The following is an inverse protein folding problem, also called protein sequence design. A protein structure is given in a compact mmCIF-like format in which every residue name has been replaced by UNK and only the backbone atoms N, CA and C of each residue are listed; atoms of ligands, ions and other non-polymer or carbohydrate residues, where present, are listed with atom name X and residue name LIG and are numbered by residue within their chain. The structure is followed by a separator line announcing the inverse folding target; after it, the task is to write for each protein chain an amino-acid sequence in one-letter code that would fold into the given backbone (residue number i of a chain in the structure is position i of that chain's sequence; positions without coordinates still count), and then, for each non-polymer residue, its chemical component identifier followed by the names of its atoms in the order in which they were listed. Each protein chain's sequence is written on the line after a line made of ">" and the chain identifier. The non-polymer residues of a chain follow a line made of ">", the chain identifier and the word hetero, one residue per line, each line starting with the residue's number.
data_IF_019963372549
#
_entry.id   IF_019963372549
#
_cell.length_a   1.000
_cell.length_b   1.000
_cell.length_c   1.000
_cell.angle_alpha   90.00
_cell.angle_beta   90.00
_cell.angle_gamma   90.00
#
_symmetry.space_group_name_H-M   'P 1'
#
loop_
_entity.id
_entity.type
_entity.pdbx_description
1 polymer ?
#
# COMPACT_ATOMS: atom_id res chain seq x y z
N UNK A 1 -1.51 13.56 -23.39
CA UNK A 1 -1.91 13.54 -24.69
C UNK A 1 -1.80 11.58 -25.19
N UNK A 2 -2.45 11.57 -25.79
CA UNK A 2 -3.52 11.46 -26.43
C UNK A 2 -4.65 10.43 -26.44
N UNK A 3 -6.39 10.65 -26.22
CA UNK A 3 -6.97 10.05 -26.77
C UNK A 3 -6.61 9.33 -28.46
N UNK A 4 -7.18 8.09 -28.78
CA UNK A 4 -6.95 6.98 -29.97
C UNK A 4 -7.23 7.52 -31.19
N UNK A 5 -8.80 8.65 -31.12
CA UNK A 5 -9.08 9.75 -32.00
C UNK A 5 -7.89 10.24 -32.84
N UNK A 6 -6.84 11.43 -32.28
CA UNK A 6 -5.54 12.09 -32.08
C UNK A 6 -4.62 11.81 -32.25
N UNK A 7 -4.48 10.24 -33.07
CA UNK A 7 -3.41 9.65 -33.72
C UNK A 7 -1.84 9.98 -32.95
N UNK A 8 -2.23 9.21 -31.44
CA UNK A 8 -0.85 8.79 -30.52
C UNK A 8 -0.53 7.41 -30.77
N UNK A 9 0.88 6.85 -30.65
CA UNK A 9 1.71 5.60 -31.24
C UNK A 9 1.24 4.31 -30.39
N UNK A 10 0.03 4.36 -29.40
CA UNK A 10 -0.14 3.47 -28.90
C UNK A 10 0.55 2.87 -27.60
N UNK A 11 2.25 3.89 -27.16
CA UNK A 11 2.64 4.28 -26.29
C UNK A 11 2.09 4.53 -24.77
N UNK A 12 1.66 3.63 -24.00
CA UNK A 12 1.10 4.79 -23.03
C UNK A 12 1.66 5.77 -22.60
N UNK A 13 0.94 6.58 -21.22
CA UNK A 13 1.95 7.83 -20.74
C UNK A 13 3.06 7.64 -20.20
N UNK A 14 3.90 8.30 -21.27
CA UNK A 14 5.31 8.46 -20.82
C UNK A 14 5.80 8.50 -19.08
N UNK A 15 4.89 9.54 -19.15
CA UNK A 15 4.57 10.43 -17.58
C UNK A 15 4.04 9.53 -16.55
N UNK A 16 3.12 8.60 -16.68
CA UNK A 16 2.33 7.39 -16.14
C UNK A 16 3.49 6.30 -15.85
N UNK A 17 4.27 6.25 -17.09
CA UNK A 17 6.03 4.83 -17.12
C UNK A 17 6.91 5.52 -16.28
N UNK A 18 7.02 6.72 -15.93
CA UNK A 18 8.35 6.97 -15.19
C UNK A 18 8.03 7.09 -13.70
N UNK A 19 6.55 7.28 -13.59
CA UNK A 19 6.32 6.99 -11.93
C UNK A 19 6.05 6.38 -11.64
N UNK A 20 5.64 4.83 -12.49
CA UNK A 20 5.66 3.96 -12.52
C UNK A 20 6.80 3.44 -11.83
N UNK A 21 7.82 3.40 -12.86
CA UNK A 21 9.62 3.63 -12.52
C UNK A 21 9.89 4.31 -10.53
N UNK A 22 9.46 5.45 -10.72
CA UNK A 22 9.72 5.62 -9.24
C UNK A 22 8.74 5.04 -8.51
N UNK A 23 7.95 4.39 -8.35
CA UNK A 23 7.29 3.65 -7.80
C UNK A 23 7.88 2.10 -7.44
N UNK A 24 8.52 2.22 -8.49
CA UNK A 24 9.38 0.45 -8.21
C UNK A 24 10.25 0.31 -7.08
N UNK A 25 10.86 2.04 -7.31
CA UNK A 25 11.80 2.28 -5.65
C UNK A 25 11.18 1.98 -4.15
N UNK A 26 10.14 2.52 -4.29
CA UNK A 26 9.17 1.93 -3.24
C UNK A 26 9.08 1.20 -3.07
N UNK A 27 8.58 -0.09 -3.92
CA UNK A 27 8.78 -1.61 -3.40
C UNK A 27 9.77 -1.54 -3.05
N UNK A 28 11.22 -1.43 -3.97
CA UNK A 28 12.62 -2.10 -3.41
C UNK A 28 12.97 -1.88 -2.01
N UNK A 29 12.52 -0.27 -1.61
CA UNK A 29 12.99 -0.63 -0.70
C UNK A 29 12.31 -1.42 0.57
N UNK A 30 11.06 -1.79 0.26
CA UNK A 30 10.23 -2.17 1.08
C UNK A 30 10.86 -3.99 1.46
N UNK A 31 11.45 -4.71 -0.15
CA UNK A 31 11.32 -5.90 -0.54
C UNK A 31 12.84 -6.19 -0.37
N UNK A 32 13.39 -5.54 -0.46
CA UNK A 32 14.98 -5.63 -0.47
C UNK A 32 15.70 -4.89 0.98
N UNK A 33 15.06 -5.37 2.47
CA UNK A 33 16.33 -4.78 3.04
C UNK A 33 17.70 -5.10 3.66
N UNK A 34 18.16 -5.60 3.12
CA UNK A 34 19.74 -6.33 3.07
C UNK A 34 20.10 -5.41 1.96
N UNK A 35 19.35 -5.16 0.98
CA UNK A 35 20.70 -4.56 0.30
C UNK A 35 21.53 -3.03 0.39
N UNK A 36 22.54 -2.94 -0.19
CA UNK A 36 23.55 -1.89 0.29
C UNK A 36 22.87 -0.68 0.03
N UNK A 37 22.66 -0.39 -1.21
CA UNK A 37 21.76 1.17 -1.10
C UNK A 37 20.47 1.50 -0.28
N UNK A 38 19.96 0.23 -0.04
CA UNK A 38 18.55 0.05 1.37
C UNK A 38 19.06 0.96 2.45
N UNK A 39 20.39 0.65 3.16
CA UNK A 39 21.20 0.84 4.18
C UNK A 39 21.55 1.72 4.08
N UNK A 40 22.31 2.35 2.88
CA UNK A 40 22.56 3.51 2.74
C UNK A 40 21.84 4.49 2.77
N UNK A 41 20.59 4.44 2.28
CA UNK A 41 19.14 5.33 2.63
C UNK A 41 19.03 5.54 4.09
N UNK A 42 18.92 3.97 4.40
CA UNK A 42 18.12 4.16 5.82
C UNK A 42 19.22 4.82 7.42
N UNK A 43 20.69 4.65 6.73
CA UNK A 43 21.74 5.38 7.90
C UNK A 43 21.15 7.13 7.24
N UNK A 44 20.83 7.48 6.51
CA UNK A 44 20.70 8.99 5.94
C UNK A 44 19.26 9.93 6.31
N UNK A 45 18.30 8.82 5.82
CA UNK A 45 17.08 9.19 5.95
C UNK A 45 16.18 8.59 7.30
N UNK A 46 16.77 7.67 7.92
CA UNK A 46 16.46 6.79 9.10
C UNK A 46 16.06 5.52 8.67
N UNK A 47 15.58 4.98 9.98
CA UNK A 47 15.07 3.14 9.39
C UNK A 47 13.81 2.81 8.48
N UNK A 48 13.21 3.92 8.10
CA UNK A 48 12.25 4.35 7.42
C UNK A 48 11.83 4.63 6.04
N UNK A 49 13.34 4.85 6.57
CA UNK A 49 13.85 6.04 4.75
C UNK A 49 13.16 6.57 4.71
N UNK A 50 12.84 7.77 5.74
CA UNK A 50 11.42 9.08 5.69
C UNK A 50 10.03 8.16 4.88
N UNK A 51 9.65 7.30 4.92
CA UNK A 51 8.58 6.90 4.38
C UNK A 51 7.40 6.74 5.77
N UNK A 52 8.14 7.20 7.02
CA UNK A 52 7.38 7.58 8.34
C UNK A 52 7.04 9.25 8.58
N UNK A 53 7.59 9.85 7.56
CA UNK A 53 7.48 11.23 7.77
C UNK A 53 5.98 11.79 6.78
N UNK A 54 5.52 13.05 7.60
CA UNK A 54 4.75 13.72 6.99
C UNK A 54 4.92 14.07 5.56
N UNK A 55 4.21 14.51 4.62
CA UNK A 55 4.57 15.23 3.18
C UNK A 55 5.19 16.49 3.87
N UNK A 56 4.90 17.49 5.18
CA UNK A 56 4.86 18.32 5.65
C UNK A 56 6.30 18.53 5.89
N UNK A 57 6.97 17.43 6.50
CA UNK A 57 8.05 17.42 7.73
C UNK A 57 9.18 17.09 6.59
N UNK A 58 9.40 16.45 5.17
CA UNK A 58 10.30 16.47 4.35
C UNK A 58 10.31 17.78 3.18
N UNK A 59 11.62 18.05 3.95
CA UNK A 59 12.08 19.36 2.96
C UNK A 59 13.60 18.60 2.10
N UNK A 60 13.87 19.61 1.17
CA UNK A 60 14.81 19.22 0.75
C UNK A 60 14.68 18.82 -0.93
N UNK A 61 15.20 19.04 -1.93
CA UNK A 61 15.53 18.14 -3.55
C UNK A 61 16.21 17.09 -3.52
N UNK A 62 17.07 16.27 -2.63
CA UNK A 62 17.99 15.26 -3.17
C UNK A 62 17.03 14.11 -4.02
N UNK A 63 17.83 13.20 -4.45
CA UNK A 63 17.09 12.30 -5.45
C UNK A 63 16.66 11.07 -4.43
N UNK A 64 16.86 10.29 -3.51
CA UNK A 64 15.71 9.98 -2.59
C UNK A 64 14.84 11.10 -2.23
N UNK A 65 14.56 11.89 -1.78
CA UNK A 65 13.57 13.06 -1.72
C UNK A 65 12.53 12.94 -2.30
N UNK A 66 13.22 13.12 -3.72
CA UNK A 66 12.05 13.31 -5.31
C UNK A 66 11.40 12.08 -5.55
N UNK A 67 11.93 10.86 -4.74
CA UNK A 67 11.02 9.80 -5.21
C UNK A 67 10.13 9.97 -3.69
N UNK A 68 10.31 10.10 -2.96
CA UNK A 68 9.29 10.04 -1.83
C UNK A 68 8.14 10.71 -2.24
N UNK A 69 8.28 12.10 -2.66
CA UNK A 69 7.79 13.14 -3.38
C UNK A 69 7.10 12.47 -4.36
N UNK A 70 7.64 11.91 -5.25
CA UNK A 70 6.58 11.20 -6.39
C UNK A 70 5.44 10.03 -6.08
N UNK A 71 5.75 9.42 -4.66
CA UNK A 71 5.25 8.64 -3.80
C UNK A 71 3.26 9.65 -4.27
N UNK A 72 3.75 10.71 -3.29
CA UNK A 72 2.65 11.22 -3.26
C UNK A 72 1.80 11.95 -4.08
N UNK A 73 2.74 12.13 -5.04
CA UNK A 73 2.35 13.18 -6.37
C UNK A 73 1.27 11.68 -7.24
N UNK A 74 2.02 10.28 -7.08
CA UNK A 74 0.82 9.55 -7.62
C UNK A 74 -0.39 9.42 -6.45
N UNK A 75 0.08 9.35 -5.43
CA UNK A 75 -1.59 9.21 -4.38
C UNK A 75 -2.77 10.95 -4.46
N UNK A 76 -2.06 11.98 -4.68
CA UNK A 76 -2.75 12.85 -5.10
C UNK A 76 -3.64 12.96 -6.87
N UNK A 77 -3.26 12.14 -7.75
CA UNK A 77 -3.86 11.63 -8.86
C UNK A 77 -4.63 10.83 -8.80
N UNK A 78 -5.30 10.62 -7.47
CA UNK A 78 -6.56 9.43 -7.01
C UNK A 78 -5.91 7.95 -7.47
N UNK A 79 -4.99 7.73 -7.76
CA UNK A 79 -4.13 6.60 -7.54
C UNK A 79 -3.95 5.87 -6.33
N UNK A 80 -4.69 5.19 -4.88
CA UNK A 80 -4.04 4.90 -3.91
C UNK A 80 -3.10 4.49 -3.68
N UNK A 81 -1.87 4.83 -4.18
CA UNK A 81 -0.58 3.99 -3.61
C UNK A 81 0.04 4.15 -2.97
N UNK A 82 0.13 4.68 -2.15
CA UNK A 82 0.62 4.66 -0.60
C UNK A 82 0.31 3.31 -0.02
N UNK A 83 -1.27 3.27 -0.17
CA UNK A 83 -2.10 2.26 0.97
C UNK A 83 -2.24 0.91 0.15
N UNK A 84 -1.27 0.76 -1.58
CA UNK A 84 -1.34 -0.20 -1.72
C UNK A 84 -0.23 -0.90 -1.50
N UNK A 85 0.63 -0.39 -0.30
CA UNK A 85 1.94 -1.21 -0.27
C UNK A 85 1.38 -1.37 1.14
N UNK A 86 0.98 -2.70 1.47
CA UNK A 86 0.73 -3.48 2.46
C UNK A 86 1.51 -4.43 3.03
N UNK A 87 1.87 -4.27 4.68
CA UNK A 87 2.58 -5.45 5.12
C UNK A 87 2.00 -6.89 5.02
N UNK A 88 1.95 -8.00 4.36
CA UNK A 88 2.06 -9.25 4.65
C UNK A 88 2.29 -9.99 5.58
N UNK A 89 1.27 -10.31 6.72
CA UNK A 89 1.62 -11.21 7.87
C UNK A 89 1.16 -12.22 7.47
N UNK A 90 2.27 -13.02 7.79
CA UNK A 90 2.86 -14.58 7.60
C UNK A 90 3.05 -15.30 9.62
N UNK A 91 4.23 -14.44 10.11
CA UNK A 91 4.47 -15.26 11.85
C UNK A 91 3.94 -13.96 12.19
N UNK A 92 3.63 -12.39 11.43
CA UNK A 92 3.07 -11.61 12.60
C UNK A 92 4.02 -11.19 13.33
N UNK A 93 5.44 -11.34 13.77
CA UNK A 93 6.84 -10.87 14.29
C UNK A 93 7.09 -9.43 14.09
N UNK A 94 7.35 -9.09 12.96
CA UNK A 94 8.07 -8.21 12.02
C UNK A 94 7.37 -6.69 11.53
N UNK A 95 5.21 -7.26 12.05
CA UNK A 95 4.70 -6.27 11.34
C UNK A 95 3.98 -5.48 12.87
N UNK A 96 4.15 -4.07 13.02
CA UNK A 96 3.54 -3.70 14.17
C UNK A 96 1.71 -3.51 13.75
N UNK A 97 1.47 -4.21 14.80
CA UNK A 97 -0.35 -4.04 14.69
C UNK A 97 -1.19 -2.91 14.53
N UNK A 98 -0.22 -1.69 15.05
CA UNK A 98 -1.04 -0.57 15.17
C UNK A 98 -0.43 0.35 13.95
N UNK A 99 0.57 0.10 13.65
CA UNK A 99 1.25 1.00 12.99
C UNK A 99 1.87 1.16 11.47
N UNK A 100 1.55 0.05 11.24
CA UNK A 100 1.75 -0.62 9.73
C UNK A 100 0.61 -1.10 9.05
N UNK A 101 0.34 -0.63 7.83
CA UNK A 101 -0.64 -0.74 6.89
C UNK A 101 -0.50 -2.32 6.81
N UNK A 102 -1.64 -3.53 7.67
CA UNK A 102 -1.60 -4.62 6.62
C UNK A 102 -3.11 -5.17 6.73
N UNK A 103 -3.96 -4.43 6.86
CA UNK A 103 -5.11 -4.65 6.99
C UNK A 103 -6.38 -3.12 6.03
N UNK A 104 -7.36 -3.29 5.78
CA UNK A 104 -7.94 -2.11 4.65
C UNK A 104 -6.84 -1.08 4.04
N UNK A 105 -7.40 0.32 4.16
CA UNK A 105 -6.24 1.02 3.38
C UNK A 105 -5.21 2.02 4.17
N UNK A 106 -5.32 1.90 5.83
CA UNK A 106 -4.68 2.42 6.62
C UNK A 106 -4.54 2.05 7.75
N UNK A 107 -3.48 2.20 8.83
CA UNK A 107 -2.88 2.06 10.03
C UNK A 107 -4.12 1.71 10.94
N UNK A 108 -3.96 0.70 11.81
CA UNK A 108 -4.87 0.60 12.93
C UNK A 108 -5.23 1.41 14.16
N UNK A 109 -4.42 2.54 13.96
CA UNK A 109 -3.94 3.42 15.17
C UNK A 109 -4.70 4.70 14.28
N UNK A 110 -5.00 4.75 13.23
CA UNK A 110 -5.88 5.92 12.62
C UNK A 110 -7.30 5.31 12.12
N UNK A 111 -7.75 4.09 12.01
CA UNK A 111 -8.73 3.66 12.10
C UNK A 111 -9.30 3.72 13.55
N UNK A 112 -8.84 2.82 14.84
CA UNK A 112 -9.37 2.89 16.01
C UNK A 112 -8.37 3.56 16.72
N UNK A 113 -8.39 5.25 16.53
CA UNK A 113 -7.55 6.01 17.39
C UNK A 113 -8.01 5.90 18.84
N UNK A 114 -9.39 5.40 19.27
CA UNK A 114 -9.69 5.23 20.91
C UNK A 114 -9.04 3.81 21.57
N UNK A 115 -9.30 2.65 21.04
CA UNK A 115 -8.27 2.31 21.30
C UNK A 115 -6.81 1.58 20.92
N UNK A 116 -6.16 2.55 20.10
CA UNK A 116 -4.99 2.58 20.20
C UNK A 116 -4.29 3.73 21.66
N UNK A 117 -5.25 5.23 21.14
CA UNK A 117 -4.97 5.34 22.66
C UNK A 117 -4.62 4.62 24.49
N UNK A 118 -5.86 3.74 24.27
CA UNK A 118 -5.30 2.77 25.06
C UNK A 118 -4.70 1.42 25.35
N UNK A 119 -4.16 1.43 24.19
CA UNK A 119 -3.29 0.60 23.92
C UNK A 119 -2.24 0.91 25.07
N UNK A 120 -1.87 -1.08 25.73
CA UNK A 120 -0.38 -0.16 26.65
C UNK A 120 0.60 -0.45 26.00
N UNK A 121 1.32 -1.29 24.78
CA UNK A 121 2.19 -1.24 24.06
C UNK A 121 1.32 -0.95 22.60
N UNK A 122 2.41 0.25 22.53
CA UNK A 122 1.98 1.19 20.89
C UNK A 122 2.64 0.38 19.81
N UNK A 123 3.25 0.05 20.11
CA UNK A 123 5.19 -0.95 19.15
C UNK A 123 4.46 -2.06 18.69
N UNK A 124 3.80 -3.42 19.67
CA UNK A 124 4.15 -4.38 19.57
C UNK A 124 3.99 -4.87 18.03
N UNK A 125 4.46 -6.03 17.93
CA UNK A 125 4.17 -6.82 16.78
C UNK A 125 2.61 -7.63 16.45
N UNK A 126 2.42 -7.68 15.71
CA UNK A 126 0.54 -8.63 15.27
C UNK A 126 1.12 -9.89 16.33
N UNK A 127 1.89 -11.04 16.04
CA UNK A 127 2.56 -11.76 16.48
C UNK A 127 2.07 -11.70 18.38
N UNK A 128 3.28 -10.75 18.96
CA UNK A 128 2.91 -10.40 20.17
C UNK A 128 1.52 -10.53 20.91
N UNK A 129 0.58 -9.37 19.95
CA UNK A 129 -0.49 -8.99 20.50
C UNK A 129 -1.63 -10.40 20.05
N UNK A 130 -1.08 -11.02 19.58
CA UNK A 130 -2.47 -12.58 19.06
C UNK A 130 -2.08 -13.34 20.06
N UNK A 131 -0.47 -13.73 20.45
CA UNK A 131 -0.21 -14.26 21.51
C UNK A 131 -0.41 -14.05 23.37
N UNK A 132 -0.62 -12.98 23.12
CA UNK A 132 -0.94 -11.97 24.64
C UNK A 132 -2.52 -12.09 24.47
N UNK A 133 -3.11 -12.05 23.61
CA UNK A 133 -4.40 -12.10 23.66
C UNK A 133 -5.13 -13.37 23.98
N UNK A 134 -4.70 -14.67 23.10
CA UNK A 134 -4.71 -16.17 23.52
C UNK A 134 -4.38 -16.40 25.36
N UNK A 135 -3.50 -15.81 25.77
CA UNK A 135 -2.76 -15.98 27.14
C UNK A 135 -3.58 -15.17 28.11
N UNK A 136 -4.72 -14.41 27.45
CA UNK A 136 -5.48 -14.00 28.72
C UNK A 136 -5.04 -12.14 28.91
N UNK A 137 -3.94 -11.89 28.37
CA UNK A 137 -3.17 -10.91 29.01
C UNK A 137 -3.96 -9.66 28.76
N UNK A 138 -3.71 -8.76 30.02
CA UNK A 138 -4.14 -7.28 30.11
C UNK A 138 -3.34 -6.38 28.38
N UNK A 139 -4.07 -6.20 27.46
CA UNK A 139 -3.70 -5.85 26.41
C UNK A 139 -3.82 -3.62 26.15
N UNK A 140 -4.71 -3.59 27.63
CA UNK A 140 -4.94 -2.91 27.59
C UNK A 140 -5.18 -1.49 28.79
N UNK A 141 -4.99 -0.57 28.93
CA UNK A 141 -4.66 0.27 30.22
C UNK A 141 -6.01 0.54 31.18
N UNK A 142 -6.59 0.34 30.67
CA UNK A 142 -8.36 0.00 31.91
C UNK A 142 -9.24 -0.89 30.89
N UNK A 143 -10.34 -1.00 31.62
CA UNK A 143 -11.08 -2.26 30.65
C UNK A 143 -12.09 -1.10 30.22
N UNK A 144 -12.68 -1.57 29.19
CA UNK A 144 -13.28 -0.71 27.92
C UNK A 144 -14.43 -0.27 27.88
N UNK A 145 -15.54 0.84 29.01
CA UNK A 145 -16.27 1.02 29.59
C UNK A 145 -17.47 1.54 28.71
N UNK A 146 -18.09 0.58 27.59
CA UNK A 146 -19.10 0.56 27.08
C UNK A 146 -19.37 1.82 25.63
N UNK A 147 -19.93 1.75 25.00
CA UNK A 147 -20.73 2.94 23.72
C UNK A 147 -20.15 2.14 22.43
N UNK A 148 -19.41 3.80 21.91
CA UNK A 148 -18.37 3.60 20.79
C UNK A 148 -17.14 2.94 20.96
N UNK A 149 -16.55 2.60 22.31
CA UNK A 149 -15.42 1.99 22.23
C UNK A 149 -15.70 0.76 22.08
N UNK A 150 -16.64 -0.07 22.79
CA UNK A 150 -17.00 -1.52 22.70
C UNK A 150 -17.29 -1.94 20.85
N UNK A 151 -17.85 -0.79 20.46
CA UNK A 151 -18.28 -0.99 18.48
C UNK A 151 -16.83 -1.30 17.89
N UNK A 152 -15.53 -0.51 18.76
CA UNK A 152 -14.76 0.06 17.94
C UNK A 152 -13.78 -1.57 18.04
N UNK A 153 -13.94 -2.17 19.36
CA UNK A 153 -13.56 -3.29 19.71
C UNK A 153 -13.73 -4.67 18.74
N UNK A 154 -15.30 -4.74 18.78
CA UNK A 154 -15.96 -5.93 17.65
C UNK A 154 -15.32 -5.72 16.71
N UNK A 155 -15.09 -4.70 16.02
CA UNK A 155 -14.76 -4.57 14.50
C UNK A 155 -12.94 -4.82 14.27
N UNK A 156 -12.47 -4.29 15.14
CA UNK A 156 -10.98 -4.27 15.50
C UNK A 156 -10.73 -6.50 16.27
N UNK A 157 -11.80 -7.09 16.64
CA UNK A 157 -11.52 -7.92 17.27
C UNK A 157 -11.42 -8.75 15.82
N UNK A 158 -12.82 -8.47 15.09
CA UNK A 158 -13.23 -9.05 14.09
C UNK A 158 -11.83 -9.60 12.56
N UNK A 159 -11.07 -8.19 12.95
CA UNK A 159 -9.92 -8.27 11.94
C UNK A 159 -8.73 -9.24 12.81
N UNK A 160 -8.69 -9.02 13.73
CA UNK A 160 -7.58 -9.73 14.65
C UNK A 160 -7.85 -11.62 14.14
N UNK A 161 -8.79 -11.78 14.89
CA UNK A 161 -9.61 -13.10 14.93
C UNK A 161 -9.57 -14.00 13.67
N UNK A 162 -9.48 -12.72 12.36
CA UNK A 162 -9.32 -13.46 10.98
C UNK A 162 -7.59 -14.12 10.68
N UNK A 163 -7.07 -13.83 11.56
CA UNK A 163 -5.01 -13.94 11.26
C UNK A 163 -5.50 -15.02 12.10
N UNK A 164 -4.44 -15.79 10.37
CA UNK A 164 -3.61 -17.34 10.77
C UNK A 164 -2.20 -17.33 10.80
N UNK A 165 -1.91 -17.13 11.83
CA UNK A 165 -0.63 -16.78 11.81
C UNK A 165 0.56 -18.36 12.08
N UNK A 166 1.47 -18.04 10.85
CA UNK A 166 2.26 -19.36 10.31
C UNK A 166 4.01 -19.73 10.78
N UNK A 167 4.60 -20.81 10.60
CA UNK A 167 5.92 -20.14 10.56
C UNK A 167 6.35 -19.75 9.04
N UNK A 168 7.09 -18.55 9.16
CA UNK A 168 7.78 -17.76 8.32
C UNK A 168 8.24 -16.72 8.10
N UNK A 169 9.13 -15.87 7.70
CA UNK A 169 9.35 -14.07 7.32
C UNK A 169 7.42 -13.42 7.07
N UNK A 170 7.31 -12.30 7.50
CA UNK A 170 6.43 -11.50 6.96
C UNK A 170 6.92 -10.88 5.84
N UNK A 171 6.47 -10.00 5.21
CA UNK A 171 6.78 -9.65 3.75
C UNK A 171 5.77 -8.30 3.09
N UNK A 172 5.66 -7.78 2.17
CA UNK A 172 5.05 -6.91 1.87
C UNK A 172 4.06 -7.26 0.74
N UNK A 173 3.26 -7.11 0.07
CA UNK A 173 2.33 -7.10 -1.03
C UNK A 173 1.63 -5.82 -1.49
N UNK A 174 1.40 -6.34 -2.76
CA UNK A 174 1.13 -5.02 -3.81
C UNK A 174 -0.64 -5.29 -3.95
N UNK A 175 -1.78 -4.50 -3.66
CA UNK A 175 -3.33 -4.53 -3.83
C UNK A 175 -3.51 -4.41 -4.64
N UNK A 176 -2.66 -3.68 -5.66
CA UNK A 176 -3.48 -3.23 -6.75
C UNK A 176 -3.61 -4.48 -8.13
N UNK A 177 -2.45 -5.37 -7.62
CA UNK A 177 -2.43 -6.76 -8.59
C UNK A 177 -3.03 -7.97 -7.71
N UNK A 178 -3.59 -8.75 -8.49
CA UNK A 178 -3.25 -9.77 -8.12
C UNK A 178 -2.20 -10.76 -7.58
N UNK A 179 -1.29 -10.87 -8.40
CA UNK A 179 -0.06 -11.22 -8.47
C UNK A 179 0.51 -11.29 -6.61
N UNK A 180 0.09 -9.85 -5.93
CA UNK A 180 0.79 -9.70 -4.40
C UNK A 180 2.17 -8.54 -5.11
N UNK A 181 2.52 -8.82 -5.95
CA UNK A 181 4.24 -7.77 -6.31
C UNK A 181 3.92 -6.81 -7.58
N UNK A 182 4.86 -5.61 -6.76
CA UNK A 182 4.35 -4.45 -7.44
C UNK A 182 5.62 -4.58 -9.22
N UNK A 183 4.89 -4.35 -10.33
CA UNK A 183 5.63 -3.88 -11.40
C UNK A 183 4.95 -2.81 -12.17
N UNK A 184 5.90 -2.32 -12.90
CA UNK A 184 5.57 -1.14 -13.68
C UNK A 184 4.31 -1.54 -14.24
N UNK A 185 3.89 -2.63 -14.85
CA UNK A 185 2.77 -2.82 -15.25
C UNK A 185 1.36 -2.86 -14.52
N UNK A 186 1.56 -3.65 -13.16
CA UNK A 186 0.36 -3.38 -12.45
C UNK A 186 0.09 -1.59 -11.83
N UNK A 187 1.34 -1.24 -11.78
CA UNK A 187 0.89 0.01 -11.95
C UNK A 187 0.11 0.73 -12.59
N UNK A 188 0.43 0.56 -14.45
CA UNK A 188 -0.53 1.17 -14.73
C UNK A 188 -1.71 0.99 -15.11
N UNK A 189 -2.13 -0.43 -14.98
CA UNK A 189 -3.29 -0.63 -15.32
C UNK A 189 -3.96 -0.25 -13.93
N UNK A 190 -3.95 0.02 -12.94
CA UNK A 190 -4.60 0.53 -11.96
C UNK A 190 -4.98 1.81 -12.07
N UNK A 191 -3.83 3.03 -12.56
CA UNK A 191 -3.36 4.16 -13.29
C UNK A 191 -4.76 4.35 -13.89
N UNK A 192 -4.72 3.83 -15.22
CA UNK A 192 -5.88 3.59 -16.52
C UNK A 192 -6.86 3.49 -15.91
N UNK A 193 -7.41 2.58 -15.40
CA UNK A 193 -9.11 2.51 -13.90
C UNK A 193 -9.29 3.99 -13.55
N UNK A 194 -8.19 4.06 -12.77
CA UNK A 194 -8.60 5.97 -12.25
C UNK A 194 -8.70 6.85 -12.64
N UNK A 195 -7.84 7.06 -14.21
CA UNK A 195 -7.74 8.23 -15.19
C UNK A 195 -9.46 8.32 -15.93
N UNK A 196 -10.06 7.01 -16.19
CA UNK A 196 -10.85 6.72 -16.69
C UNK A 196 -10.58 6.70 -18.51
N UNK A 197 -9.61 5.99 -18.71
CA UNK A 197 -8.69 5.21 -19.76
C UNK A 197 -8.70 3.69 -20.12
N UNK A 198 -9.60 4.02 -20.22
CA UNK A 198 -10.00 2.31 -20.59
C UNK A 198 -9.25 1.65 -21.86
N UNK A 199 -8.17 1.06 -21.39
CA UNK A 199 -7.26 0.31 -22.39
C UNK A 199 -7.69 -1.19 -22.42
N UNK A 200 -7.76 -1.87 -23.39
CA UNK A 200 -8.27 -3.31 -23.28
C UNK A 200 -6.79 -3.51 -23.89
N UNK A 201 -6.19 -4.67 -22.99
CA UNK A 201 -4.52 -4.75 -23.07
C UNK A 201 -5.04 -6.17 -23.66
N UNK A 202 -4.75 -6.36 -24.92
CA UNK A 202 -4.44 -7.54 -25.61
C UNK A 202 -3.78 -8.83 -25.29
N UNK A 203 -5.06 -9.58 -25.44
CA UNK A 203 -4.64 -11.09 -25.70
C UNK A 203 -4.91 -11.40 -27.56
N UNK A 204 -3.30 -10.85 -27.83
CA UNK A 204 -3.12 -11.56 -29.62
C UNK A 204 -3.60 -13.10 -29.53
N UNK A 205 -4.56 -13.28 -31.13
CA UNK A 205 -4.57 -13.99 -31.88
C UNK A 205 -4.62 -13.58 -33.47
N UNK A 206 -3.61 -13.06 -33.99
CA UNK A 206 -3.74 -12.86 -35.71
C UNK A 206 -4.32 -13.84 -36.45
N UNK A 207 -5.58 -13.27 -36.81
CA UNK A 207 -6.41 -14.33 -37.68
C UNK A 207 -7.84 -13.56 -37.63
N UNK A 208 -7.73 -12.29 -38.78
CA UNK A 208 -8.79 -11.86 -39.96
C UNK A 208 -10.26 -11.99 -39.28
N UNK A 209 -10.21 -10.62 -39.11
CA UNK A 209 -11.83 -10.16 -40.05
C UNK A 209 -12.09 -8.70 -39.24
N UNK A 210 -12.50 -8.08 -40.09
CA UNK A 210 -12.87 -6.39 -39.20
C UNK A 210 -14.63 -6.63 -38.70
N UNK A 211 -14.63 -5.99 -38.01
CA UNK A 211 -15.55 -6.03 -37.20
C UNK A 211 -15.82 -4.28 -36.77
N UNK A 212 -16.35 -3.46 -37.68
CA UNK A 212 -16.99 -1.91 -36.95
C UNK A 212 -18.12 -2.43 -35.80
N UNK A 213 -17.62 -1.63 -34.37
CA UNK A 213 -18.58 -1.50 -33.55
C UNK A 213 -18.35 -0.05 -32.98
N UNK A 214 -19.46 0.63 -33.71
CA UNK A 214 -19.73 1.89 -32.75
C UNK A 214 -20.39 1.25 -31.34
N UNK A 215 -19.91 2.26 -30.57
CA UNK A 215 -20.66 2.86 -29.06
C UNK A 215 -20.58 4.36 -28.36
N UNK A 216 -21.25 4.50 -28.60
CA UNK A 216 -21.62 6.13 -28.12
C UNK A 216 -21.54 6.60 -26.89
N UNK A 217 -21.16 7.80 -26.87
CA UNK A 217 -20.97 8.80 -25.99
C UNK A 217 -22.18 8.92 -25.23
N UNK A 218 -21.82 8.79 -23.62
CA UNK A 218 -22.26 9.76 -22.55
C UNK A 218 -21.77 9.43 -21.44
N UNK A 219 -21.00 11.14 -21.02
CA UNK A 219 -21.91 12.10 -21.10
C UNK A 219 -20.91 13.12 -21.19
#
# INVERSE_FOLDING_TARGET
>A
MADCSMGGLGIGSLSASNLGLLGKWWWRFHTEPDALWRQVISSIHGSFGGFNSSRESIKGSGLWINILKAGWKINDSGVPFISSFKRKVVSGSSTRIWKDVWFGSQSLDRTFPRLFALALDKDCSVQQWVSASLENRDLWRRDLFLGREMQDLENFDSVVMGLSLHDGVDGWTWSLDTSGSFSVLSFMTGWFHVSGVVTFLWWLVLGYFFFLFVCLASC
#
